data_IF_874231405220
#
_entry.id   IF_874231405220
#
_cell.length_a   1.000
_cell.length_b   1.000
_cell.length_c   1.000
_cell.angle_alpha   90.00
_cell.angle_beta   90.00
_cell.angle_gamma   90.00
#
_symmetry.space_group_name_H-M   'P 1'
#
loop_
_entity.id
_entity.type
_entity.pdbx_description
1 polymer ?
#
# COMPACT_ATOMS: atom_id res chain seq x y z
N UNK A 1 -1.64 -31.14 -48.59
CA UNK A 1 -0.98 -29.84 -49.35
C UNK A 1 -1.21 -28.82 -48.49
N UNK A 2 0.15 -27.99 -48.05
CA UNK A 2 0.17 -27.35 -47.81
C UNK A 2 -0.55 -26.20 -46.45
N UNK A 3 -0.33 -25.82 -45.17
CA UNK A 3 1.68 -25.20 -44.88
C UNK A 3 1.10 -24.99 -43.74
N UNK A 4 2.27 -25.56 -42.67
CA UNK A 4 2.63 -25.39 -41.26
C UNK A 4 2.87 -23.95 -41.52
N UNK A 5 2.99 -22.79 -40.51
CA UNK A 5 3.03 -21.91 -39.85
C UNK A 5 3.57 -22.12 -38.40
N UNK A 6 4.95 -21.42 -38.34
CA UNK A 6 5.96 -21.71 -37.10
C UNK A 6 5.66 -20.82 -35.72
N UNK A 7 5.34 -21.40 -34.95
CA UNK A 7 5.16 -20.43 -33.49
C UNK A 7 6.68 -20.57 -33.07
N UNK A 8 7.32 -18.62 -33.16
CA UNK A 8 8.25 -18.32 -32.59
C UNK A 8 8.17 -18.17 -31.39
N UNK A 9 8.98 -18.81 -30.37
CA UNK A 9 9.16 -18.68 -29.13
C UNK A 9 9.60 -17.22 -28.67
N UNK A 10 9.09 -16.28 -28.02
CA UNK A 10 10.20 -15.43 -27.56
C UNK A 10 10.03 -15.58 -25.96
N UNK A 11 11.56 -15.78 -25.42
CA UNK A 11 12.04 -15.88 -24.40
C UNK A 11 11.64 -14.49 -23.70
N UNK A 12 10.70 -14.21 -23.05
CA UNK A 12 10.57 -12.91 -22.33
C UNK A 12 11.44 -12.95 -21.05
N UNK A 13 12.40 -12.28 -20.53
CA UNK A 13 13.31 -11.63 -19.17
C UNK A 13 11.94 -11.65 -18.26
N UNK A 14 12.04 -12.89 -17.12
CA UNK A 14 11.33 -12.15 -15.86
C UNK A 14 12.19 -11.10 -15.16
N UNK A 15 11.14 -10.11 -14.86
CA UNK A 15 11.78 -8.97 -14.19
C UNK A 15 10.73 -8.90 -13.13
N UNK A 16 10.81 -9.58 -12.19
CA UNK A 16 10.54 -9.94 -10.57
C UNK A 16 10.79 -8.02 -9.94
N UNK A 17 9.59 -7.19 -10.15
CA UNK A 17 9.35 -6.08 -9.59
C UNK A 17 8.37 -6.42 -8.13
N UNK A 18 9.15 -6.00 -7.13
CA UNK A 18 8.49 -6.43 -6.12
C UNK A 18 8.13 -4.74 -5.84
N UNK A 19 6.86 -3.74 -6.13
CA UNK A 19 6.55 -2.63 -6.48
C UNK A 19 5.86 -2.32 -5.08
N UNK A 20 5.95 -1.50 -4.08
CA UNK A 20 5.23 -0.47 -3.02
C UNK A 20 3.67 -0.18 -3.44
N UNK A 21 2.90 -0.52 -3.30
CA UNK A 21 1.68 0.25 -3.63
C UNK A 21 1.82 1.91 -3.66
N UNK A 22 1.32 2.39 -4.87
CA UNK A 22 0.55 3.86 -4.91
C UNK A 22 2.13 4.63 -5.69
N UNK A 23 1.30 5.20 -6.95
CA UNK A 23 1.71 5.89 -7.97
C UNK A 23 2.24 5.22 -9.30
N UNK A 24 0.88 5.03 -9.75
CA UNK A 24 1.35 4.89 -11.36
C UNK A 24 1.32 6.38 -11.73
N UNK A 25 2.15 6.78 -12.70
CA UNK A 25 2.02 8.25 -13.36
C UNK A 25 2.15 7.28 -15.15
N UNK A 26 0.92 7.09 -15.79
CA UNK A 26 0.70 7.02 -17.03
C UNK A 26 1.29 7.67 -17.92
N UNK A 27 2.31 7.70 -18.54
CA UNK A 27 3.23 8.16 -19.86
C UNK A 27 3.68 7.22 -20.87
N UNK A 28 3.20 6.87 -22.00
CA UNK A 28 3.89 6.25 -23.15
C UNK A 28 4.59 7.20 -23.76
N UNK A 29 6.27 7.01 -23.44
CA UNK A 29 7.15 7.75 -24.88
C UNK A 29 8.49 6.60 -24.58
N UNK A 30 8.51 6.42 -25.43
CA UNK A 30 9.69 5.78 -25.83
C UNK A 30 11.48 6.32 -24.92
N UNK A 31 11.99 5.57 -25.08
CA UNK A 31 12.96 5.68 -24.09
C UNK A 31 14.61 6.56 -24.88
N UNK A 32 14.50 7.33 -24.00
CA UNK A 32 15.93 8.13 -25.39
C UNK A 32 17.25 7.97 -24.12
N UNK A 33 18.36 7.32 -24.93
CA UNK A 33 19.62 7.25 -24.43
C UNK A 33 19.78 8.50 -22.85
N UNK A 34 20.30 7.60 -21.92
CA UNK A 34 20.84 8.15 -20.80
C UNK A 34 22.46 9.06 -20.74
N UNK A 35 22.00 10.32 -20.76
CA UNK A 35 23.11 10.96 -20.88
C UNK A 35 23.57 11.34 -18.92
N UNK A 36 25.05 10.90 -19.11
CA UNK A 36 25.61 11.22 -17.39
C UNK A 36 25.26 12.71 -17.60
N UNK A 37 24.27 13.16 -16.59
CA UNK A 37 24.14 14.78 -16.03
C UNK A 37 25.16 14.64 -15.68
N UNK A 38 26.49 15.34 -15.75
CA UNK A 38 27.20 15.99 -14.86
C UNK A 38 26.96 17.30 -13.69
N UNK A 39 26.93 16.58 -11.71
CA UNK A 39 26.50 17.55 -11.33
C UNK A 39 26.64 19.40 -11.91
N UNK A 40 26.04 19.74 -11.80
CA UNK A 40 26.24 21.44 -11.51
C UNK A 40 26.80 21.98 -10.15
N UNK A 41 28.36 22.38 -10.16
CA UNK A 41 28.99 22.69 -9.18
C UNK A 41 27.22 23.44 -8.36
N UNK A 42 27.00 23.13 -7.85
CA UNK A 42 25.91 23.89 -6.48
C UNK A 42 26.46 24.31 -5.88
N UNK A 43 25.76 26.24 -5.87
CA UNK A 43 26.27 26.91 -4.47
C UNK A 43 26.46 25.86 -3.26
N UNK A 44 27.69 26.29 -1.72
CA UNK A 44 27.26 25.28 -0.55
C UNK A 44 26.56 25.89 -0.32
N UNK A 45 25.09 25.37 -0.82
CA UNK A 45 24.03 25.01 -0.18
C UNK A 45 24.04 23.74 0.84
N UNK A 46 23.32 23.87 2.36
CA UNK A 46 22.87 22.60 2.62
C UNK A 46 22.38 21.60 1.80
N UNK A 47 22.69 20.50 2.08
CA UNK A 47 22.08 19.18 0.85
C UNK A 47 21.54 18.01 2.00
N UNK A 48 20.07 17.66 1.66
CA UNK A 48 20.52 16.43 2.45
C UNK A 48 20.00 15.31 1.02
N UNK A 49 20.34 14.15 1.37
CA UNK A 49 20.13 12.97 0.76
C UNK A 49 19.20 12.12 0.88
N UNK A 50 17.87 11.85 0.00
CA UNK A 50 17.18 11.52 0.02
C UNK A 50 16.69 10.18 -1.11
N UNK A 51 16.91 8.63 -0.41
CA UNK A 51 16.61 7.78 -1.34
C UNK A 51 15.14 7.39 -1.31
N UNK A 52 14.71 7.09 -2.31
CA UNK A 52 13.46 6.99 -2.74
C UNK A 52 13.42 6.20 -4.25
N UNK A 53 12.07 5.60 -4.75
CA UNK A 53 12.14 4.81 -5.62
C UNK A 53 11.51 6.20 -6.59
N UNK A 54 11.36 6.92 -6.28
CA UNK A 54 10.44 8.05 -7.13
C UNK A 54 11.68 9.13 -7.36
N UNK A 55 11.76 9.65 -9.09
CA UNK A 55 12.50 10.77 -9.82
C UNK A 55 12.16 11.95 -9.14
N UNK A 56 12.72 13.11 -8.97
CA UNK A 56 12.34 14.04 -8.50
C UNK A 56 12.57 14.61 -9.66
N UNK A 57 10.85 15.41 -10.10
CA UNK A 57 10.59 15.95 -11.16
C UNK A 57 11.81 17.96 -11.40
N UNK A 58 12.41 17.77 -12.13
CA UNK A 58 13.24 19.14 -11.76
C UNK A 58 11.96 20.27 -12.23
N UNK A 59 11.88 21.41 -12.06
CA UNK A 59 11.38 22.56 -11.93
C UNK A 59 11.24 23.26 -13.82
N UNK A 60 12.01 22.92 -14.39
CA UNK A 60 12.31 23.13 -15.63
C UNK A 60 11.50 22.22 -16.84
N UNK A 61 11.12 21.56 -16.20
CA UNK A 61 10.57 20.46 -17.54
C UNK A 61 9.23 20.91 -17.69
N UNK A 62 9.36 21.85 -19.06
CA UNK A 62 8.19 22.00 -19.57
C UNK A 62 6.93 21.08 -20.25
N UNK A 63 6.21 21.24 -19.52
CA UNK A 63 4.87 19.98 -19.85
C UNK A 63 4.73 18.97 -18.75
N UNK A 64 5.70 18.47 -17.73
CA UNK A 64 5.25 17.59 -16.69
C UNK A 64 4.86 18.18 -15.87
N UNK A 65 3.40 17.33 -15.50
CA UNK A 65 2.78 17.76 -13.98
C UNK A 65 3.34 17.38 -13.17
N UNK A 66 3.97 18.26 -11.83
CA UNK A 66 4.51 18.00 -10.75
C UNK A 66 3.77 17.12 -9.93
N UNK A 67 4.63 16.30 -9.20
CA UNK A 67 3.82 15.27 -8.64
C UNK A 67 3.44 15.97 -6.70
N UNK A 68 2.43 15.43 -6.19
CA UNK A 68 2.25 16.03 -4.79
C UNK A 68 3.53 15.85 -3.94
N UNK A 69 4.80 15.00 -4.52
CA UNK A 69 6.00 14.47 -3.49
C UNK A 69 6.76 15.88 -4.16
N UNK A 70 6.95 16.08 -5.24
CA UNK A 70 7.36 17.32 -5.55
C UNK A 70 6.95 18.66 -5.41
N UNK A 71 6.09 19.04 -5.27
CA UNK A 71 5.47 20.53 -4.64
C UNK A 71 5.42 20.46 -3.15
N UNK A 72 5.56 19.18 -2.17
CA UNK A 72 5.58 19.51 -1.21
C UNK A 72 7.25 19.55 -0.55
N UNK A 73 8.13 18.56 -1.39
CA UNK A 73 9.64 18.96 -1.58
C UNK A 73 9.94 20.22 -1.83
N UNK A 74 9.84 21.17 -3.21
CA UNK A 74 9.68 22.17 -3.25
C UNK A 74 9.60 23.50 -2.01
N UNK A 75 8.50 23.17 -1.42
CA UNK A 75 8.08 23.41 -0.73
C UNK A 75 8.89 24.10 0.76
N UNK A 76 9.46 22.36 0.90
CA UNK A 76 10.79 22.58 2.13
C UNK A 76 11.98 23.04 1.54
N UNK A 77 12.69 22.92 0.49
CA UNK A 77 13.82 23.41 -0.38
C UNK A 77 13.18 25.37 -0.10
N UNK A 78 12.41 25.43 -0.35
CA UNK A 78 12.28 26.75 -0.16
C UNK A 78 12.40 27.39 0.95
N UNK A 79 11.39 26.83 1.42
CA UNK A 79 11.58 27.36 3.31
C UNK A 79 12.56 27.06 4.29
N UNK A 80 13.34 26.09 3.67
CA UNK A 80 14.79 25.32 4.61
C UNK A 80 16.00 26.37 4.11
N UNK A 81 16.08 26.61 2.52
CA UNK A 81 16.85 27.12 1.77
C UNK A 81 18.33 26.12 1.71
N UNK A 82 17.74 24.57 1.25
CA UNK A 82 18.63 23.58 1.47
C UNK A 82 18.01 23.08 -0.20
N UNK A 83 18.41 22.36 -0.22
CA UNK A 83 18.33 21.18 -1.33
C UNK A 83 18.32 19.51 -1.57
N UNK A 84 17.33 18.95 -1.79
CA UNK A 84 16.77 17.50 -1.63
C UNK A 84 17.76 16.72 -2.68
N UNK A 85 19.05 15.85 -2.60
CA UNK A 85 19.47 14.87 -3.57
C UNK A 85 18.62 13.86 -3.82
N UNK A 86 18.37 13.53 -4.58
CA UNK A 86 17.23 12.04 -4.65
C UNK A 86 18.70 10.92 -5.38
N UNK A 87 18.77 10.34 -4.41
CA UNK A 87 19.50 8.73 -5.05
C UNK A 87 18.46 8.05 -5.11
N UNK A 88 17.75 7.88 -6.74
CA UNK A 88 16.59 7.25 -6.78
C UNK A 88 16.84 5.10 -7.01
N UNK A 89 16.10 5.03 -6.63
CA UNK A 89 16.29 3.16 -6.74
C UNK A 89 15.57 3.08 -8.42
N UNK A 90 16.06 2.36 -8.82
CA UNK A 90 16.06 1.80 -10.39
C UNK A 90 16.01 0.31 -10.63
N UNK A 91 15.53 -0.90 -11.13
CA UNK A 91 15.63 -1.97 -11.01
C UNK A 91 17.44 -2.35 -11.62
N UNK A 92 17.44 -0.97 -13.03
CA UNK A 92 18.39 -1.08 -13.42
C UNK A 92 19.98 -1.05 -12.71
N UNK A 93 20.05 -0.04 -11.68
CA UNK A 93 20.89 0.16 -11.09
C UNK A 93 20.78 -0.49 -9.67
N UNK A 94 19.93 -1.55 -9.93
CA UNK A 94 20.26 -2.69 -8.70
C UNK A 94 19.77 -3.81 -8.59
N UNK A 95 20.59 -4.13 -9.63
CA UNK A 95 20.44 -5.52 -10.39
C UNK A 95 19.91 -6.61 -9.12
N UNK A 96 18.92 -7.38 -9.25
CA UNK A 96 18.39 -8.60 -8.60
C UNK A 96 18.01 -7.99 -7.20
N UNK A 97 18.32 -6.82 -6.81
CA UNK A 97 17.23 -6.43 -5.55
C UNK A 97 16.33 -5.46 -5.78
N UNK A 98 15.19 -5.77 -4.36
CA UNK A 98 14.38 -5.04 -4.27
C UNK A 98 14.57 -3.55 -3.87
N UNK A 99 13.28 -2.82 -3.77
CA UNK A 99 13.94 -1.75 -3.36
C UNK A 99 13.88 -1.79 -1.63
N UNK A 100 13.07 -2.67 -0.91
CA UNK A 100 13.27 -3.23 0.10
C UNK A 100 14.99 -3.48 0.96
N UNK A 101 15.46 -4.12 0.28
CA UNK A 101 16.23 -4.89 0.32
C UNK A 101 17.39 -3.90 0.15
N UNK A 102 17.59 -3.09 -1.00
CA UNK A 102 18.84 -1.57 -0.96
C UNK A 102 18.00 -0.74 -0.01
N UNK A 103 17.10 -0.12 0.35
CA UNK A 103 16.41 0.62 1.29
C UNK A 103 17.73 0.25 2.76
N UNK A 104 17.09 -1.20 3.17
CA UNK A 104 17.73 -1.79 4.27
C UNK A 104 19.36 -1.52 4.28
N UNK A 105 19.64 -1.74 2.98
CA UNK A 105 21.55 -1.99 3.22
C UNK A 105 21.59 -0.42 2.85
N UNK A 106 21.56 0.86 2.39
CA UNK A 106 21.88 2.03 2.64
C UNK A 106 21.18 2.57 3.45
N UNK A 107 20.34 2.47 4.45
CA UNK A 107 19.76 2.66 6.13
C UNK A 107 20.80 2.21 6.95
N UNK A 108 21.23 0.88 6.55
CA UNK A 108 22.56 0.22 7.55
C UNK A 108 24.03 0.91 7.13
N UNK A 109 23.59 1.67 6.06
CA UNK A 109 25.35 1.85 6.12
C UNK A 109 25.44 3.32 6.05
N UNK A 110 24.35 3.98 6.43
CA UNK A 110 24.21 5.50 6.68
C UNK A 110 24.21 5.88 5.78
N UNK A 111 24.22 5.85 4.27
CA UNK A 111 24.30 5.92 3.06
C UNK A 111 23.38 7.53 2.77
N UNK A 112 22.42 7.75 3.36
CA UNK A 112 21.33 9.08 2.60
C UNK A 112 20.70 9.22 4.31
N UNK A 113 20.27 10.40 3.90
CA UNK A 113 20.25 10.86 5.26
C UNK A 113 18.37 11.01 6.32
N UNK A 114 17.73 10.79 4.18
CA UNK A 114 16.38 10.60 4.74
C UNK A 114 15.88 9.81 3.37
N UNK A 115 14.84 8.52 3.97
CA UNK A 115 14.57 7.47 2.96
C UNK A 115 12.64 7.44 3.01
N UNK A 116 12.44 7.00 2.15
CA UNK A 116 10.99 6.51 1.52
C UNK A 116 10.98 5.31 2.32
N UNK A 117 10.22 5.11 3.28
CA UNK A 117 10.20 3.50 3.79
C UNK A 117 8.62 2.52 3.42
N UNK A 118 8.85 2.05 3.52
CA UNK A 118 7.33 0.65 2.93
C UNK A 118 7.17 0.22 5.13
N UNK A 119 6.41 -0.47 5.42
CA UNK A 119 5.90 -0.43 6.75
C UNK A 119 7.30 -1.78 7.16
N UNK A 120 7.53 -2.90 5.88
CA UNK A 120 8.02 -3.69 6.80
C UNK A 120 9.81 -3.33 6.60
N UNK A 121 10.16 -2.15 5.94
CA UNK A 121 11.29 -1.72 6.21
C UNK A 121 11.37 -0.84 7.12
N UNK A 122 9.93 0.28 8.04
CA UNK A 122 9.97 0.55 9.30
C UNK A 122 9.52 -0.35 10.88
N UNK A 123 9.16 -1.41 10.53
CA UNK A 123 9.96 -2.42 11.68
C UNK A 123 11.03 -2.55 11.56
N UNK A 124 11.91 -3.51 10.47
CA UNK A 124 13.49 -3.95 10.67
C UNK A 124 14.31 -2.63 10.89
N UNK A 125 14.15 -1.65 10.62
CA UNK A 125 15.29 -0.09 10.33
C UNK A 125 14.64 -0.03 12.13
N UNK A 126 13.67 0.38 12.85
CA UNK A 126 13.29 1.17 14.19
C UNK A 126 13.99 0.24 14.30
N UNK A 127 13.51 -0.91 15.15
CA UNK A 127 13.71 -2.19 16.21
C UNK A 127 15.93 -2.85 16.43
N UNK A 128 16.06 -2.46 15.01
CA UNK A 128 17.46 -2.38 14.62
C UNK A 128 18.33 -0.73 15.16
N UNK A 129 17.65 0.29 15.38
CA UNK A 129 17.96 1.61 16.08
C UNK A 129 18.61 2.51 14.67
N UNK A 130 18.22 2.26 13.47
CA UNK A 130 18.69 2.57 12.41
C UNK A 130 17.62 4.07 11.90
N UNK A 131 16.76 4.59 12.72
CA UNK A 131 15.89 5.15 12.39
C UNK A 131 16.18 6.64 13.33
N UNK A 132 15.70 7.54 13.57
CA UNK A 132 15.60 8.51 14.06
C UNK A 132 14.15 8.74 14.87
N UNK A 133 14.33 9.17 16.46
CA UNK A 133 12.50 9.58 16.60
C UNK A 133 12.33 11.04 16.29
N UNK A 134 11.16 10.52 15.79
CA UNK A 134 10.49 11.68 14.83
C UNK A 134 9.18 12.43 15.58
N UNK A 135 9.30 12.00 17.68
CA UNK A 135 7.91 12.32 18.30
C UNK A 135 8.28 13.87 18.66
N UNK A 136 9.23 14.94 18.66
CA UNK A 136 9.62 15.62 18.80
C UNK A 136 9.30 16.84 17.79
N UNK A 137 8.58 16.40 16.86
CA UNK A 137 8.78 17.17 15.17
C UNK A 137 6.92 18.01 15.28
N UNK A 138 6.66 18.81 15.02
CA UNK A 138 6.11 19.56 15.11
C UNK A 138 4.60 19.28 14.23
N UNK A 139 4.94 18.60 13.51
CA UNK A 139 4.21 17.47 12.29
C UNK A 139 3.49 16.54 13.28
N UNK A 140 4.73 15.92 14.08
CA UNK A 140 4.05 14.81 15.00
C UNK A 140 2.38 15.02 15.67
N UNK A 141 2.57 16.20 16.66
CA UNK A 141 1.62 16.45 17.01
C UNK A 141 0.24 16.68 16.19
N UNK A 142 -0.27 16.48 15.37
CA UNK A 142 -1.06 16.85 14.40
C UNK A 142 -1.67 14.97 13.91
N UNK A 143 -0.72 14.22 14.31
CA UNK A 143 -1.09 12.87 13.35
C UNK A 143 -2.62 11.62 13.96
N UNK A 144 -3.55 11.46 12.53
CA UNK A 144 -4.41 10.16 13.51
C UNK A 144 -3.53 9.23 14.50
N UNK A 145 -4.36 9.14 14.88
CA UNK A 145 -3.60 7.74 15.80
C UNK A 145 -3.67 6.32 14.79
N UNK A 146 -4.52 5.97 14.17
CA UNK A 146 -3.68 5.09 13.13
C UNK A 146 -2.46 5.09 12.38
N UNK A 147 -2.22 6.59 12.55
CA UNK A 147 -0.53 6.72 12.12
C UNK A 147 0.80 7.05 12.86
N UNK A 148 0.39 7.00 13.82
CA UNK A 148 1.01 6.94 15.18
C UNK A 148 1.06 5.16 15.68
N UNK A 149 0.14 4.59 15.72
CA UNK A 149 0.44 3.18 16.01
C UNK A 149 0.78 2.07 14.81
N UNK A 150 0.61 2.50 13.61
CA UNK A 150 1.52 2.32 12.17
C UNK A 150 2.80 1.98 12.36
N UNK A 151 3.67 3.41 12.85
CA UNK A 151 4.89 3.70 12.73
C UNK A 151 5.85 4.14 13.83
N UNK A 152 4.78 3.60 15.14
CA UNK A 152 5.90 3.64 16.23
C UNK A 152 7.20 1.98 16.77
N UNK A 153 8.01 2.17 16.60
CA UNK A 153 8.86 0.97 17.38
C UNK A 153 9.51 1.62 18.60
N UNK A 154 9.26 0.39 19.44
CA UNK A 154 9.83 0.99 20.81
C UNK A 154 9.37 1.91 21.60
N UNK A 155 8.08 2.48 21.27
CA UNK A 155 7.55 4.10 21.66
C UNK A 155 8.19 5.11 21.52
N UNK A 156 9.25 4.64 20.30
CA UNK A 156 9.41 6.11 19.06
C UNK A 156 8.82 6.31 17.64
N UNK A 157 8.56 7.18 17.38
CA UNK A 157 7.92 7.01 16.51
C UNK A 157 9.09 7.88 15.30
N UNK A 158 9.02 6.75 14.49
CA UNK A 158 10.40 6.15 13.65
C UNK A 158 9.88 6.77 11.98
N UNK A 159 8.58 6.93 11.61
CA UNK A 159 8.37 7.45 10.26
C UNK A 159 7.40 8.14 10.07
N UNK A 160 6.93 9.43 9.27
CA UNK A 160 5.84 9.82 8.55
C UNK A 160 5.45 10.25 7.77
N UNK A 161 3.88 9.58 7.05
CA UNK A 161 3.92 9.55 6.36
C UNK A 161 3.21 10.40 5.28
N UNK A 162 3.25 10.63 4.17
CA UNK A 162 2.07 11.90 3.34
C UNK A 162 1.10 11.48 3.23
N UNK A 163 0.41 10.65 3.31
CA UNK A 163 -0.57 9.73 2.95
C UNK A 163 -1.11 8.21 3.39
N UNK A 164 -2.10 8.32 3.87
CA UNK A 164 -2.87 6.92 4.01
C UNK A 164 -3.88 6.29 3.23
N UNK A 165 -2.75 5.12 3.02
CA UNK A 165 -3.43 3.95 1.92
C UNK A 165 -4.58 3.39 2.15
N UNK A 166 -5.76 3.56 1.83
CA UNK A 166 -7.19 2.77 2.35
C UNK A 166 -7.34 1.76 0.67
N UNK A 167 -7.10 0.24 1.38
CA UNK A 167 -7.57 -0.67 0.30
C UNK A 167 -9.24 -1.00 0.63
N UNK A 168 -9.94 -1.17 -0.42
CA UNK A 168 -11.03 -1.40 0.05
C UNK A 168 -11.68 -2.16 -1.43
N UNK A 169 -13.38 -2.48 -1.44
CA UNK A 169 -13.65 -3.28 -2.73
C UNK A 169 -14.52 -2.45 -3.85
N UNK A 170 -13.95 -2.34 -4.73
CA UNK A 170 -14.73 -1.47 -5.42
C UNK A 170 -15.90 -2.17 -6.14
N UNK A 171 -17.32 -1.73 -6.72
CA UNK A 171 -18.39 -2.66 -6.43
C UNK A 171 -18.62 -2.04 -7.46
N UNK A 172 -19.40 -2.77 -9.00
CA UNK A 172 -19.78 -2.00 -9.78
C UNK A 172 -21.53 -1.71 -9.34
N UNK A 173 -22.01 -0.78 -8.81
CA UNK A 173 -23.32 -0.86 -8.19
C UNK A 173 -24.55 -1.21 -9.25
N UNK A 174 -24.27 -0.63 -10.51
CA UNK A 174 -25.35 -1.09 -11.60
C UNK A 174 -25.83 -2.57 -12.00
N UNK A 175 -24.57 -3.33 -11.43
CA UNK A 175 -24.52 -4.48 -11.52
C UNK A 175 -25.22 -5.91 -10.01
N UNK A 176 -25.21 -4.76 -9.09
CA UNK A 176 -26.03 -5.40 -7.97
C UNK A 176 -26.91 -4.75 -8.04
N UNK A 177 -27.45 -3.30 -8.33
CA UNK A 177 -29.17 -3.19 -8.46
C UNK A 177 -29.54 -4.04 -9.26
N UNK A 178 -29.07 -4.71 -10.70
CA UNK A 178 -30.12 -5.62 -11.84
C UNK A 178 -30.17 -6.96 -11.00
N UNK A 179 -29.28 -7.01 -10.23
CA UNK A 179 -29.19 -8.20 -9.65
C UNK A 179 -30.17 -8.41 -7.70
N UNK A 180 -30.64 -6.54 -7.56
CA UNK A 180 -31.66 -6.65 -6.50
C UNK A 180 -30.71 -7.09 -5.57
N UNK A 181 -29.25 -6.91 -5.29
CA UNK A 181 -28.09 -6.97 -4.10
C UNK A 181 -28.34 -5.83 -3.12
N UNK A 182 -27.99 -5.55 -1.86
CA UNK A 182 -27.43 -5.00 -1.35
C UNK A 182 -25.59 -4.79 -1.29
N UNK A 183 -25.30 -4.05 -0.88
CA UNK A 183 -23.91 -3.90 -0.57
C UNK A 183 -23.30 -4.69 1.03
N UNK A 184 -22.63 -5.87 0.69
CA UNK A 184 -22.51 -6.39 1.79
C UNK A 184 -21.54 -5.80 2.88
N UNK A 185 -21.93 -6.04 4.50
CA UNK A 185 -21.71 -5.71 5.61
C UNK A 185 -20.62 -6.99 5.95
N UNK A 186 -21.67 -8.02 6.60
CA UNK A 186 -20.61 -9.40 6.72
C UNK A 186 -20.37 -10.34 5.92
N UNK A 187 -19.03 -11.13 6.10
CA UNK A 187 -18.42 -12.51 5.25
C UNK A 187 -20.12 -12.80 4.80
N UNK A 188 -21.03 -13.64 5.62
CA UNK A 188 -22.16 -14.49 5.04
C UNK A 188 -23.40 -13.47 3.93
N UNK A 189 -23.23 -12.09 3.88
CA UNK A 189 -23.62 -11.34 3.32
C UNK A 189 -22.67 -11.16 2.17
N UNK A 190 -21.57 -11.18 2.13
CA UNK A 190 -20.74 -10.87 0.93
C UNK A 190 -20.95 -12.30 0.35
N UNK A 191 -20.57 -14.12 0.74
CA UNK A 191 -20.87 -15.28 0.18
C UNK A 191 -22.14 -15.12 -0.59
N UNK A 192 -23.16 -14.24 0.24
CA UNK A 192 -24.79 -14.46 -0.35
C UNK A 192 -24.87 -13.59 -1.78
N UNK A 193 -23.92 -12.80 -1.80
CA UNK A 193 -23.59 -11.43 -3.35
C UNK A 193 -22.87 -12.73 -3.82
N UNK A 194 -21.83 -12.89 -3.58
CA UNK A 194 -21.28 -14.21 -4.83
C UNK A 194 -21.69 -14.70 -5.13
N UNK A 195 -22.99 -15.61 -4.57
CA UNK A 195 -23.57 -17.04 -5.14
C UNK A 195 -24.79 -16.68 -5.44
N UNK A 196 -25.42 -15.01 -5.25
CA UNK A 196 -26.38 -14.67 -6.81
C UNK A 196 -25.76 -14.27 -7.63
N UNK A 197 -25.15 -13.28 -7.43
CA UNK A 197 -24.17 -12.89 -8.66
C UNK A 197 -23.53 -14.67 -9.87
N UNK A 198 -22.88 -15.01 -9.20
CA UNK A 198 -22.82 -16.42 -10.04
C UNK A 198 -24.11 -17.30 -10.82
N UNK A 199 -24.71 -17.25 -9.67
CA UNK A 199 -26.44 -17.70 -11.05
C UNK A 199 -26.75 -16.95 -11.71
N UNK A 200 -26.30 -15.02 -11.81
CA UNK A 200 -26.67 -14.00 -12.82
C UNK A 200 -25.73 -14.29 -14.18
N UNK A 201 -24.71 -15.19 -13.82
CA UNK A 201 -23.99 -15.49 -15.06
C UNK A 201 -22.51 -14.86 -14.79
N UNK A 202 -22.05 -14.26 -13.71
CA UNK A 202 -20.58 -13.71 -13.36
C UNK A 202 -20.06 -14.98 -12.67
N UNK A 203 -19.63 -16.02 -13.31
CA UNK A 203 -18.85 -17.22 -13.42
C UNK A 203 -17.98 -16.89 -12.14
N UNK A 204 -16.55 -16.04 -12.06
CA UNK A 204 -16.16 -15.18 -10.88
C UNK A 204 -16.50 -14.19 -10.73
N UNK A 205 -17.09 -13.54 -9.87
CA UNK A 205 -17.60 -12.17 -9.53
C UNK A 205 -16.91 -11.82 -8.92
N UNK A 206 -15.84 -11.69 -8.36
CA UNK A 206 -14.49 -11.26 -7.36
C UNK A 206 -13.58 -11.11 -8.69
N UNK A 207 -12.77 -10.40 -9.35
CA UNK A 207 -11.52 -10.37 -9.98
C UNK A 207 -10.21 -9.90 -9.07
N UNK A 208 -9.85 -10.76 -9.14
CA UNK A 208 -8.45 -10.93 -8.06
C UNK A 208 -7.32 -11.60 -8.99
N UNK A 209 -6.21 -10.73 -8.16
CA UNK A 209 -4.52 -11.03 -8.42
C UNK A 209 -3.92 -11.48 -7.58
N UNK A 210 -2.54 -11.61 -7.37
CA UNK A 210 -1.68 -12.52 -5.93
C UNK A 210 -1.67 -11.59 -5.24
N UNK A 211 -1.48 -10.28 -5.23
CA UNK A 211 -1.20 -9.23 -4.59
C UNK A 211 -2.42 -8.61 -3.52
N UNK A 212 -2.95 -8.39 -4.16
CA UNK A 212 -4.39 -8.01 -2.99
C UNK A 212 -5.28 -8.98 -2.19
N UNK A 213 -5.15 -9.97 -2.75
CA UNK A 213 -6.37 -10.96 -1.70
C UNK A 213 -6.07 -10.94 -0.29
N UNK A 214 -4.59 -10.39 -0.06
CA UNK A 214 -4.52 -10.67 1.82
C UNK A 214 -4.85 -9.89 2.32
N UNK A 215 -6.17 -8.38 1.87
CA UNK A 215 -6.65 -8.00 2.46
C UNK A 215 -8.11 -8.16 3.31
N UNK A 216 -8.33 -9.34 2.75
CA UNK A 216 -9.65 -10.27 2.88
C UNK A 216 -8.88 -11.13 4.24
N UNK A 217 -7.72 -11.17 4.15
CA UNK A 217 -7.45 -11.90 5.86
C UNK A 217 -7.47 -10.78 6.39
N UNK A 218 -6.40 -9.81 6.46
CA UNK A 218 -6.27 -9.00 7.06
C UNK A 218 -7.63 -7.89 7.70
N UNK A 219 -8.91 -7.73 7.09
CA UNK A 219 -10.36 -7.24 7.68
C UNK A 219 -10.73 -8.31 8.04
N UNK A 220 -10.75 -9.71 8.15
CA UNK A 220 -11.03 -10.87 9.55
C UNK A 220 -10.22 -10.54 10.49
N UNK A 221 -9.00 -11.02 10.39
CA UNK A 221 -8.16 -10.98 11.39
C UNK A 221 -8.08 -10.53 12.34
N UNK A 222 -8.01 -8.67 11.90
CA UNK A 222 -7.60 -7.85 12.59
C UNK A 222 -8.74 -6.84 13.15
N UNK A 223 -9.69 -7.53 12.66
CA UNK A 223 -11.60 -6.22 13.33
C UNK A 223 -10.85 -6.45 14.53
N UNK A 224 -11.41 -7.26 15.40
CA UNK A 224 -11.44 -7.42 16.59
C UNK A 224 -10.25 -6.66 17.85
N UNK A 225 -9.15 -6.88 16.89
CA UNK A 225 -8.18 -6.09 17.18
C UNK A 225 -8.20 -4.50 17.45
N UNK A 226 -8.42 -4.19 16.22
CA UNK A 226 -8.23 -2.68 16.02
C UNK A 226 -9.50 -1.89 16.33
N UNK A 227 -10.68 -2.81 16.89
CA UNK A 227 -12.30 -1.86 16.97
C UNK A 227 -12.38 -2.47 17.91
N UNK A 228 -11.87 -2.92 18.80
CA UNK A 228 -12.78 -3.77 20.04
C UNK A 228 -11.42 -4.23 21.68
N UNK A 229 -10.56 -3.59 21.12
CA UNK A 229 -9.43 -3.68 22.30
C UNK A 229 -8.70 -2.97 22.65
N UNK A 230 -7.84 -2.99 23.36
CA UNK A 230 -6.18 -2.47 24.12
C UNK A 230 -5.49 -3.10 22.77
N UNK A 231 -5.12 -2.35 21.35
CA UNK A 231 -4.27 -2.27 20.60
C UNK A 231 -2.82 -2.83 21.07
N UNK A 232 -2.31 -2.29 21.74
CA UNK A 232 -1.04 -2.00 22.45
C UNK A 232 -0.83 -3.55 23.36
N UNK A 233 -1.98 -3.55 24.19
CA UNK A 233 -1.76 -4.82 25.03
C UNK A 233 -1.62 -6.24 24.11
N UNK A 234 -2.80 -6.58 23.20
CA UNK A 234 -3.18 -7.20 22.08
C UNK A 234 -1.24 -7.16 21.30
N UNK A 235 -0.72 -6.45 21.10
CA UNK A 235 0.53 -6.49 20.23
C UNK A 235 1.58 -7.19 20.88
N UNK A 236 1.62 -6.33 22.21
CA UNK A 236 2.81 -6.87 23.92
C UNK A 236 2.35 -8.39 23.72
N UNK A 237 1.37 -9.18 23.72
CA UNK A 237 0.90 -10.77 23.63
C UNK A 237 1.87 -11.24 22.71
N UNK A 238 1.29 -10.67 21.54
CA UNK A 238 1.98 -11.33 19.95
C UNK A 238 2.95 -11.20 20.47
N UNK A 239 4.26 -10.39 20.19
CA UNK A 239 5.23 -9.88 20.72
C UNK A 239 5.93 -11.23 21.56
N UNK A 240 5.24 -11.22 22.75
CA UNK A 240 5.78 -12.63 23.90
C UNK A 240 5.55 -13.69 23.41
N UNK A 241 4.91 -13.96 22.58
CA UNK A 241 4.68 -15.05 21.96
C UNK A 241 3.34 -15.55 23.27
N UNK A 242 2.54 -14.87 24.02
CA UNK A 242 1.44 -15.38 25.12
C UNK A 242 -0.14 -15.27 23.53
N UNK A 243 -0.11 -14.85 22.92
CA UNK A 243 -0.90 -15.04 21.75
C UNK A 243 0.08 -15.06 20.27
N UNK A 244 -0.81 -15.96 19.55
CA UNK A 244 -0.57 -16.62 18.20
C UNK A 244 -0.76 -16.04 17.26
N UNK A 245 0.07 -15.37 16.13
CA UNK A 245 -0.54 -14.77 14.32
C UNK A 245 -1.46 -15.81 14.28
N UNK A 246 -1.03 -16.86 13.79
CA UNK A 246 -2.01 -17.57 13.68
C UNK A 246 -3.29 -17.98 13.84
N UNK A 247 -3.52 -17.62 15.14
CA UNK A 247 -4.86 -17.53 15.74
C UNK A 247 -6.10 -16.83 15.56
N UNK A 248 -5.39 -15.16 15.34
CA UNK A 248 -6.17 -13.89 14.96
C UNK A 248 -6.20 -14.36 13.05
N UNK A 249 -5.04 -14.96 12.18
CA UNK A 249 -5.12 -14.67 11.28
C UNK A 249 -6.06 -15.99 10.44
N UNK A 250 -6.36 -16.77 11.58
CA UNK A 250 -7.04 -18.42 10.57
C UNK A 250 -8.39 -17.67 10.21
N UNK A 251 -9.34 -17.54 10.47
CA UNK A 251 -10.74 -17.11 10.26
C UNK A 251 -10.77 -15.78 8.88
N UNK A 252 -9.47 -15.08 8.33
CA UNK A 252 -9.44 -14.52 7.40
C UNK A 252 -9.07 -15.54 6.45
N UNK A 253 -7.54 -16.67 6.35
CA UNK A 253 -7.60 -17.73 5.70
C UNK A 253 -8.44 -18.76 5.30
N UNK A 254 -9.60 -18.68 6.07
CA UNK A 254 -10.72 -19.68 5.69
C UNK A 254 -11.72 -18.64 5.30
N UNK A 255 -11.52 -17.86 5.26
CA UNK A 255 -12.91 -16.91 4.60
C UNK A 255 -12.16 -16.93 3.26
N UNK A 256 -11.26 -16.24 2.75
CA UNK A 256 -10.32 -16.64 1.53
C UNK A 256 -10.45 -17.93 0.95
N UNK A 257 -10.17 -19.30 1.69
CA UNK A 257 -10.42 -20.58 1.05
C UNK A 257 -11.59 -20.71 0.49
N UNK A 258 -12.55 -20.12 1.28
CA UNK A 258 -14.44 -20.66 1.03
C UNK A 258 -14.63 -19.79 -0.05
N UNK A 259 -14.16 -18.53 -0.46
CA UNK A 259 -14.11 -17.94 -1.83
C UNK A 259 -13.42 -18.46 -3.12
N UNK A 260 -12.50 -19.37 -2.97
CA UNK A 260 -11.53 -20.27 -3.76
C UNK A 260 -12.22 -21.30 -3.49
N UNK A 261 -12.90 -22.04 -3.07
CA UNK A 261 -13.56 -23.44 -3.12
C UNK A 261 -14.62 -22.92 -3.59
N UNK A 262 -15.58 -22.00 -3.46
CA UNK A 262 -16.74 -22.10 -3.80
C UNK A 262 -16.50 -21.23 -5.63
N UNK A 263 -15.63 -21.16 -5.83
CA UNK A 263 -15.02 -20.85 -6.96
C UNK A 263 -15.68 -19.14 -7.37
N UNK A 264 -15.48 -18.16 -6.22
CA UNK A 264 -15.72 -16.60 -6.62
C UNK A 264 -14.28 -15.70 -6.52
N UNK A 265 -13.54 -16.39 -6.17
CA UNK A 265 -11.97 -16.10 -6.84
C UNK A 265 -11.73 -17.40 -7.44
N UNK A 266 -10.91 -17.31 -9.08
CA UNK A 266 -10.00 -17.66 -9.40
C UNK A 266 -8.49 -18.27 -9.03
N UNK A 267 -8.65 -19.09 -8.45
CA UNK A 267 -7.21 -19.13 -7.85
C UNK A 267 -5.90 -19.12 -8.82
N UNK A 268 -6.12 -20.21 -9.75
CA UNK A 268 -5.03 -20.01 -10.88
C UNK A 268 -5.06 -18.90 -11.70
N UNK A 269 -6.10 -18.08 -12.45
CA UNK A 269 -5.45 -16.97 -12.75
C UNK A 269 -5.02 -15.89 -11.93
N UNK A 270 -5.27 -15.70 -10.40
CA UNK A 270 -4.64 -14.76 -9.13
C UNK A 270 -3.40 -15.12 -9.15
N UNK A 271 -2.91 -16.41 -9.16
CA UNK A 271 -2.12 -16.77 -8.85
C UNK A 271 -0.88 -16.83 -10.44
N UNK A 272 -1.51 -16.66 -11.36
CA UNK A 272 -0.09 -15.99 -12.34
C UNK A 272 -0.63 -14.72 -13.09
N UNK A 273 -1.52 -13.84 -12.70
CA UNK A 273 -1.48 -12.43 -12.97
C UNK A 273 -1.07 -11.41 -12.00
N UNK A 274 -0.07 -10.95 -12.94
CA UNK A 274 0.93 -9.55 -12.50
C UNK A 274 0.53 -8.48 -12.94
N UNK A 275 -0.75 -8.55 -13.33
CA UNK A 275 -1.83 -7.26 -13.56
C UNK A 275 -1.52 -6.00 -12.39
N UNK A 276 -1.86 -5.61 -12.03
CA UNK A 276 -0.99 -4.60 -11.75
C UNK A 276 -2.28 -3.19 -12.20
N UNK A 277 -3.31 -2.39 -11.79
CA UNK A 277 -4.20 -1.52 -12.38
C UNK A 277 -4.83 -1.47 -13.63
N UNK A 278 -5.92 -1.51 -13.27
CA UNK A 278 -6.30 -1.21 -15.07
C UNK A 278 -6.03 -2.47 -16.19
N UNK A 279 -5.62 -3.91 -15.78
CA UNK A 279 -5.35 -4.62 -16.53
C UNK A 279 -5.97 -5.78 -15.88
N UNK A 280 -6.06 -6.82 -16.77
CA UNK A 280 -6.46 -7.90 -16.76
C UNK A 280 -8.11 -7.94 -16.01
N UNK A 281 -8.26 -8.64 -14.54
CA UNK A 281 -9.25 -7.90 -13.56
C UNK A 281 -9.68 -6.80 -13.93
N UNK A 282 -8.96 -6.04 -14.01
CA UNK A 282 -9.25 -4.54 -13.68
C UNK A 282 -10.16 -3.82 -15.28
N UNK A 283 -9.63 -4.32 -16.40
CA UNK A 283 -10.19 -3.86 -17.30
C UNK A 283 -11.63 -4.70 -17.77
N UNK A 284 -11.89 -6.11 -17.24
CA UNK A 284 -13.62 -6.91 -16.96
C UNK A 284 -14.02 -6.29 -16.05
N UNK A 285 -13.79 -5.18 -14.84
CA UNK A 285 -14.19 -4.37 -14.23
C UNK A 285 -14.49 -3.32 -14.94
N UNK A 286 -13.73 -2.56 -15.71
CA UNK A 286 -14.21 -0.81 -16.41
C UNK A 286 -15.40 -1.64 -17.63
N UNK A 287 -14.89 -2.40 -18.09
CA UNK A 287 -15.85 -3.40 -19.00
C UNK A 287 -17.00 -3.35 -18.59
N UNK A 288 -17.37 -3.66 -17.54
CA UNK A 288 -18.99 -3.89 -16.99
C UNK A 288 -19.07 -5.37 -16.39
N UNK A 289 -17.76 -6.10 -16.87
CA UNK A 289 -18.32 -7.67 -16.46
C UNK A 289 -17.64 -7.96 -15.48
N UNK A 290 -17.03 -7.60 -14.98
CA UNK A 290 -16.50 -7.97 -13.32
C UNK A 290 -17.31 -6.93 -12.15
N UNK A 291 -18.06 -8.11 -11.12
CA UNK A 291 -18.62 -6.98 -10.26
C UNK A 291 -18.25 -6.60 -9.59
N UNK A 292 -16.83 -7.40 -8.78
CA UNK A 292 -16.25 -6.84 -7.83
C UNK A 292 -14.66 -6.31 -7.94
N UNK A 293 -13.69 -5.87 -7.48
CA UNK A 293 -12.55 -5.37 -7.55
C UNK A 293 -12.14 -5.07 -6.91
N UNK A 294 -10.65 -6.19 -5.98
CA UNK A 294 -9.58 -5.04 -4.79
C UNK A 294 -8.88 -4.09 -5.74
N UNK A 295 -8.97 -2.57 -4.94
CA UNK A 295 -8.36 -1.69 -5.53
C UNK A 295 -7.85 -0.97 -3.89
N UNK A 296 -6.77 -0.07 -4.15
CA UNK A 296 -6.43 1.31 -2.96
C UNK A 296 -7.18 2.18 -3.46
N UNK A 297 -7.45 2.88 -2.79
CA UNK A 297 -8.35 4.04 -2.49
C UNK A 297 -7.98 5.10 -3.99
N UNK A 298 -6.23 5.44 -4.22
CA UNK A 298 -5.88 6.05 -5.02
C UNK A 298 -6.29 5.83 -6.54
N UNK A 299 -6.66 4.27 -6.61
CA UNK A 299 -7.52 4.13 -7.98
C UNK A 299 -8.82 4.54 -8.35
N UNK A 300 -9.08 5.36 -7.62
CA UNK A 300 -10.76 5.79 -8.05
C UNK A 300 -10.51 7.02 -8.06
N UNK A 301 -9.38 7.75 -8.50
CA UNK A 301 -9.29 9.17 -8.85
C UNK A 301 -9.35 9.12 -10.34
N UNK A 302 -9.91 10.49 -10.86
CA UNK A 302 -10.75 11.06 -12.02
C UNK A 302 -9.57 10.52 -13.25
N UNK A 303 -8.45 10.46 -12.90
CA UNK A 303 -6.72 10.37 -13.81
C UNK A 303 -6.40 8.94 -13.97
N UNK A 304 -7.10 8.14 -12.96
CA UNK A 304 -6.35 6.49 -11.95
C UNK A 304 -7.33 5.64 -13.05
N UNK A 305 -6.54 4.19 -12.87
CA UNK A 305 -7.63 2.94 -13.56
C UNK A 305 -8.83 3.02 -13.44
N UNK A 306 -9.30 3.46 -12.38
CA UNK A 306 -10.96 3.13 -11.76
C UNK A 306 -11.60 4.79 -12.24
N UNK A 307 -10.83 5.56 -12.55
CA UNK A 307 -11.65 7.24 -11.76
C UNK A 307 -12.86 7.39 -13.01
N UNK A 308 -12.77 6.69 -14.24
CA UNK A 308 -14.18 7.15 -14.43
C UNK A 308 -14.42 5.75 -15.37
N UNK A 309 -14.96 5.05 -14.57
CA UNK A 309 -16.14 4.19 -15.03
C UNK A 309 -17.39 4.45 -16.06
N UNK A 310 -18.19 3.40 -16.94
CA UNK A 310 -19.24 3.84 -17.47
C UNK A 310 -20.58 3.64 -16.61
N UNK A 311 -20.55 3.58 -15.46
CA UNK A 311 -21.74 2.57 -14.43
C UNK A 311 -21.66 3.24 -13.48
N UNK A 312 -22.48 3.37 -12.33
CA UNK A 312 -21.90 3.66 -11.02
C UNK A 312 -21.28 2.61 -10.03
N UNK A 313 -20.17 3.01 -9.62
CA UNK A 313 -18.85 2.54 -8.81
C UNK A 313 -18.76 2.85 -7.34
N UNK A 314 -19.14 2.14 -6.15
CA UNK A 314 -19.02 2.79 -4.87
C UNK A 314 -17.58 1.76 -4.12
N UNK A 315 -17.21 2.21 -3.44
CA UNK A 315 -15.66 1.55 -2.90
C UNK A 315 -16.23 1.58 -1.25
N UNK A 316 -16.44 0.31 -0.89
CA UNK A 316 -16.83 0.17 0.71
C UNK A 316 -15.32 -0.88 1.26
N UNK A 317 -15.39 -1.01 2.32
CA UNK A 317 -14.91 -1.63 3.22
C UNK A 317 -14.78 -3.57 2.83
N UNK A 318 -14.29 -4.27 2.88
CA UNK A 318 -14.09 -5.74 3.32
C UNK A 318 -14.81 -5.85 4.28
N UNK A 319 -15.60 -7.05 3.72
CA UNK A 319 -16.70 -7.65 4.77
C UNK A 319 -16.04 -8.45 6.06
N UNK A 320 -16.69 -7.83 7.48
CA UNK A 320 -15.72 -8.76 8.46
C UNK A 320 -17.01 -8.91 9.69
N UNK A 321 -16.55 -9.34 10.61
CA UNK A 321 -18.21 -9.81 11.62
C UNK A 321 -18.44 -8.59 12.59
N UNK A 322 -17.59 -7.62 12.14
CA UNK A 322 -18.00 -6.19 12.62
C UNK A 322 -18.55 -4.87 12.26
N UNK A 323 -18.70 -5.65 10.99
CA UNK A 323 -18.95 -5.09 9.55
C UNK A 323 -18.12 -4.56 8.32
N UNK A 324 -17.92 -3.67 7.80
CA UNK A 324 -17.18 -3.54 6.57
C UNK A 324 -16.00 -2.62 7.34
N UNK A 325 -14.46 -3.41 6.69
CA UNK A 325 -13.23 -2.61 7.15
C UNK A 325 -12.65 -2.39 6.54
N UNK A 326 -12.30 -0.91 6.15
CA UNK A 326 -11.42 -0.34 5.27
C UNK A 326 -9.39 -0.88 6.09
N UNK A 327 -9.07 -1.54 5.07
CA UNK A 327 -7.39 -2.38 5.25
C UNK A 327 -6.25 -1.07 4.93
N UNK A 328 -5.78 -0.24 5.96
CA UNK A 328 -4.91 0.64 5.77
C UNK A 328 -3.50 0.34 6.05
N UNK A 329 -2.64 0.90 4.98
CA UNK A 329 -1.49 0.76 4.89
C UNK A 329 -0.76 2.10 4.58
N UNK A 330 0.64 2.53 4.96
CA UNK A 330 1.49 3.91 4.76
C UNK A 330 3.09 3.48 4.33
N UNK A 331 3.23 4.42 3.06
CA UNK A 331 4.97 4.63 3.37
C UNK A 331 5.36 5.71 4.25
N UNK A 332 6.70 5.78 4.97
CA UNK A 332 6.60 7.38 6.20
C UNK A 332 8.22 7.58 5.18
N UNK A 333 8.07 8.83 5.83
CA UNK A 333 9.66 9.48 5.40
C UNK A 333 10.57 9.11 6.67
N UNK A 334 11.73 8.48 7.04
CA UNK A 334 12.47 7.90 8.28
C UNK A 334 13.51 8.90 8.08
N UNK A 335 14.16 9.32 9.19
CA UNK A 335 15.54 9.69 9.16
C UNK A 335 16.20 8.53 9.81
N UNK A 336 17.89 9.03 8.86
CA UNK A 336 18.55 7.64 9.41
C UNK A 336 19.16 8.73 10.91
N UNK A 337 19.50 7.40 11.86
CA UNK A 337 20.04 8.05 12.99
C UNK A 337 20.86 8.42 13.24
N UNK A 338 21.81 8.26 12.47
CA UNK A 338 23.67 8.43 12.39
C UNK A 338 23.53 9.04 10.65
N UNK A 339 22.85 10.16 10.31
CA UNK A 339 22.84 10.60 8.94
C UNK A 339 24.00 11.61 9.26
N UNK A 340 24.67 12.15 8.19
CA UNK A 340 25.34 12.89 8.26
C UNK A 340 24.67 14.15 8.26
N UNK A 341 23.36 14.66 7.36
CA UNK A 341 22.88 15.82 7.91
C UNK A 341 21.19 15.57 8.45
N UNK A 342 21.26 14.59 9.29
CA UNK A 342 20.47 14.16 10.62
C UNK A 342 19.23 15.34 10.83
N UNK A 343 19.78 16.64 11.55
CA UNK A 343 19.06 17.53 11.81
C UNK A 343 18.22 18.43 10.36
N UNK A 344 19.01 18.35 9.92
CA UNK A 344 18.21 19.26 8.66
C UNK A 344 17.65 18.06 8.03
N UNK A 345 17.35 16.95 8.12
CA UNK A 345 16.20 15.91 6.81
C UNK A 345 15.76 15.67 8.56
N UNK A 346 15.54 15.89 9.39
CA UNK A 346 14.10 16.50 10.60
C UNK A 346 13.68 17.59 10.09
N UNK A 347 14.14 18.74 9.90
CA UNK A 347 13.58 20.05 9.36
C UNK A 347 12.81 19.70 8.15
N UNK A 348 13.47 18.98 7.02
CA UNK A 348 12.97 18.70 6.22
C UNK A 348 11.36 17.89 6.12
N UNK A 349 11.85 16.47 7.27
CA UNK A 349 9.86 16.16 6.99
C UNK A 349 9.13 16.56 8.08
N UNK A 350 9.64 18.09 8.96
CA UNK A 350 8.54 18.44 9.61
C UNK A 350 7.87 20.00 8.66
N UNK A 351 8.94 19.95 7.67
CA UNK A 351 8.01 20.47 6.57
C UNK A 351 6.90 19.78 5.88
N UNK A 352 7.72 18.85 5.02
CA UNK A 352 6.94 17.77 4.50
C UNK A 352 5.36 17.03 4.73
N UNK A 353 5.63 17.13 5.75
CA UNK A 353 4.48 17.04 7.28
C UNK A 353 3.78 17.56 7.91
N UNK A 354 4.14 18.55 7.24
CA UNK A 354 3.47 19.91 8.44
C UNK A 354 1.66 20.27 7.38
N UNK A 355 1.18 20.59 7.84
CA UNK A 355 -0.53 20.32 8.00
C UNK A 355 -0.64 21.24 6.83
N UNK A 356 0.11 22.66 6.19
CA UNK A 356 0.08 23.14 4.83
C UNK A 356 0.69 22.28 3.61
N UNK A 357 1.72 21.60 4.13
CA UNK A 357 1.93 20.51 2.90
C UNK A 357 1.83 19.31 3.15
N UNK A 358 0.75 18.85 3.39
CA UNK A 358 -0.28 17.45 3.53
C UNK A 358 -1.87 17.80 2.85
N UNK A 359 -2.43 19.40 3.34
CA UNK A 359 -2.71 19.65 2.46
C UNK A 359 -2.89 19.89 1.39
N UNK A 360 -1.44 20.37 0.47
CA UNK A 360 -1.51 20.27 -0.79
C UNK A 360 -1.20 18.92 -0.87
N UNK A 361 -0.46 18.28 -0.55
CA UNK A 361 -0.34 16.70 -0.69
C UNK A 361 -1.72 16.04 -0.97
N UNK A 362 -2.76 16.06 -0.21
CA UNK A 362 -4.26 15.45 -0.52
C UNK A 362 -4.78 15.76 -1.27
N UNK A 363 -4.72 17.18 -1.14
CA UNK A 363 -5.72 17.68 -2.42
C UNK A 363 -5.41 17.44 -4.12
N UNK A 364 -3.83 17.32 -4.14
CA UNK A 364 -3.30 17.31 -5.44
C UNK A 364 -3.84 15.54 -5.70
N UNK A 365 -3.18 15.13 -5.26
CA UNK A 365 -3.64 13.21 -5.19
C UNK A 365 -5.28 12.71 -4.97
N UNK A 366 -5.88 13.85 -4.13
CA UNK A 366 -7.37 13.50 -3.12
C UNK A 366 -6.88 12.26 -2.45
N UNK A 367 -6.28 11.72 -1.45
CA UNK A 367 -5.74 11.20 -0.54
C UNK A 367 -6.16 11.53 0.77
N UNK A 368 -6.43 10.15 1.63
CA UNK A 368 -6.78 9.98 3.26
C UNK A 368 -5.39 11.17 4.04
N UNK A 369 -5.83 11.98 4.46
CA UNK A 369 -4.19 12.88 5.00
C UNK A 369 -3.61 12.21 6.35
N UNK A 370 -2.56 11.99 6.86
CA UNK A 370 -1.98 11.34 7.84
C UNK A 370 -2.58 12.74 8.90
N UNK A 371 -2.91 13.91 9.05
CA UNK A 371 -3.13 14.72 9.85
C UNK A 371 -4.64 14.82 10.07
N UNK A 372 -4.91 15.06 11.19
CA UNK A 372 -6.47 15.03 11.35
C UNK A 372 -7.09 16.50 11.56
N UNK A 373 -6.30 17.58 11.50
CA UNK A 373 -6.44 18.73 10.83
C UNK A 373 -6.67 18.86 9.14
N UNK A 374 -6.47 18.16 8.95
CA UNK A 374 -6.29 17.89 6.69
C UNK A 374 -7.69 17.53 6.67
N UNK A 375 -8.60 18.05 5.92
CA UNK A 375 -9.55 17.18 5.35
C UNK A 375 -9.63 18.23 3.71
N UNK A 376 -9.68 16.45 2.86
CA UNK A 376 -10.21 16.78 1.22
C UNK A 376 -11.84 16.55 1.21
N UNK A 377 -12.04 17.05 0.14
CA UNK A 377 -13.25 16.37 -0.49
C UNK A 377 -12.65 15.48 -1.33
N UNK A 378 -13.61 14.24 -0.73
CA UNK A 378 -13.18 13.13 -2.03
C UNK A 378 -14.25 12.54 -3.07
N UNK A 379 -14.24 11.82 -3.98
CA UNK A 379 -14.77 11.11 -5.16
C UNK A 379 -15.72 10.62 -4.64
N UNK A 380 -16.96 10.86 -5.08
CA UNK A 380 -18.50 10.14 -4.84
C UNK A 380 -18.32 8.43 -4.21
N UNK A 381 -17.74 8.05 -5.45
CA UNK A 381 -17.32 6.58 -5.06
C UNK A 381 -16.69 6.57 -3.91
N UNK A 382 -16.23 6.91 -3.33
CA UNK A 382 -15.31 6.80 -2.12
C UNK A 382 -15.56 7.16 -0.63
N UNK A 383 -16.63 7.54 -0.89
CA UNK A 383 -17.67 8.12 0.60
C UNK A 383 -17.61 7.41 1.50
N UNK A 384 -17.76 5.94 1.02
CA UNK A 384 -18.64 4.95 1.86
C UNK A 384 -17.59 4.69 2.67
N UNK A 385 -16.08 4.01 1.77
CA UNK A 385 -14.91 3.46 2.46
C UNK A 385 -14.06 5.02 3.41
N UNK A 386 -14.43 6.82 3.17
CA UNK A 386 -13.83 7.64 3.51
C UNK A 386 -14.37 7.38 4.84
N UNK A 387 -15.72 7.84 5.05
CA UNK A 387 -16.48 7.90 6.33
C UNK A 387 -15.92 6.87 7.29
N UNK A 388 -15.94 5.36 7.23
CA UNK A 388 -15.41 4.29 8.02
C UNK A 388 -13.87 4.89 8.55
N UNK A 389 -12.72 5.22 7.24
CA UNK A 389 -11.76 5.87 8.12
C UNK A 389 -12.08 7.14 9.01
N UNK A 390 -12.74 7.90 8.57
CA UNK A 390 -13.11 9.07 9.79
C UNK A 390 -13.90 8.54 10.64
N UNK A 391 -14.21 7.57 10.61
CA UNK A 391 -15.03 6.91 11.86
C UNK A 391 -13.99 6.35 12.71
N UNK A 392 -12.67 6.24 12.42
CA UNK A 392 -11.71 5.33 13.39
C UNK A 392 -12.06 4.10 13.40
N UNK A 393 -12.74 3.67 12.05
CA UNK A 393 -13.22 2.43 11.85
C UNK A 393 -12.31 1.53 10.53
N UNK A 394 -11.15 0.92 11.02
CA UNK A 394 -10.43 0.07 10.19
C UNK A 394 -9.33 -1.09 10.63
N UNK A 395 -8.45 -2.00 10.03
CA UNK A 395 -7.77 -2.55 10.36
C UNK A 395 -6.61 -1.70 9.90
N UNK A 396 -5.28 -2.21 10.23
CA UNK A 396 -3.86 -2.21 9.58
C UNK A 396 -3.23 -2.80 9.52
N UNK A 397 -2.76 -3.18 8.42
CA UNK A 397 -2.30 -4.44 6.77
C UNK A 397 -0.80 -4.58 7.75
N UNK A 398 -0.13 -3.65 8.15
CA UNK A 398 1.02 -3.61 9.16
C UNK A 398 1.19 -2.60 10.02
N UNK A 399 1.63 -3.58 11.41
CA UNK A 399 1.97 -2.06 12.60
C UNK A 399 3.58 -2.15 12.97
N UNK A 400 3.98 -1.66 12.93
CA UNK A 400 5.74 -1.56 13.61
C UNK A 400 5.52 -1.75 14.70
N UNK A 401 4.50 -1.73 15.62
CA UNK A 401 5.50 -2.43 16.59
C UNK A 401 4.87 -3.74 17.09
N UNK A 402 4.56 -4.42 16.09
CA UNK A 402 4.95 -6.24 15.95
C UNK A 402 6.50 -6.06 14.82
N UNK A 403 6.49 -7.88 16.15
CA UNK A 403 7.97 -8.00 15.78
C UNK A 403 7.65 -8.96 14.46
N UNK A 404 7.27 -9.62 14.00
CA UNK A 404 6.84 -10.45 12.73
C UNK A 404 5.90 -8.89 11.58
N UNK A 405 6.91 -8.90 10.72
CA UNK A 405 6.36 -8.26 9.76
C UNK A 405 5.21 -9.28 8.94
N UNK A 406 3.96 -8.25 8.36
CA UNK A 406 2.57 -8.68 8.17
C UNK A 406 2.05 -9.05 6.73
N UNK A 407 2.81 -8.10 6.06
CA UNK A 407 2.23 -7.14 4.42
C UNK A 407 3.03 -8.51 3.73
N UNK A 408 4.31 -8.35 3.44
CA UNK A 408 5.06 -9.33 2.45
C UNK A 408 4.62 -10.71 3.50
N UNK A 409 5.09 -11.10 4.22
CA UNK A 409 4.30 -12.50 4.94
C UNK A 409 3.00 -13.26 4.59
N UNK A 410 2.12 -12.25 4.89
CA UNK A 410 0.88 -13.25 4.29
C UNK A 410 0.82 -12.96 3.02
N UNK A 411 0.97 -11.99 2.28
CA UNK A 411 1.00 -12.22 0.78
C UNK A 411 1.82 -13.01 0.04
N UNK A 412 2.75 -13.54 0.71
CA UNK A 412 3.05 -15.08 0.58
C UNK A 412 2.57 -16.38 0.50
N UNK A 413 2.02 -16.08 2.09
CA UNK A 413 1.12 -16.85 2.52
C UNK A 413 -0.43 -17.42 1.97
N UNK A 414 -0.40 -16.37 1.58
CA UNK A 414 -1.77 -16.31 0.81
C UNK A 414 -1.18 -16.72 -0.83
N UNK A 415 -0.54 -16.56 -1.60
CA UNK A 415 0.13 -17.77 -2.62
C UNK A 415 0.02 -18.75 -2.70
N UNK A 416 0.55 -19.15 -1.30
CA UNK A 416 0.63 -20.73 -1.14
C UNK A 416 -0.80 -21.43 -1.09
N UNK A 417 -1.62 -20.50 -0.35
CA UNK A 417 -2.83 -21.09 -0.51
C UNK A 417 -3.50 -21.24 -1.63
N UNK A 418 -3.15 -20.21 -2.77
CA UNK A 418 -4.06 -20.00 -4.15
C UNK A 418 -2.98 -21.19 -4.79
N UNK A 419 -1.94 -21.33 -4.44
CA UNK A 419 -1.41 -22.77 -5.00
C UNK A 419 -1.65 -24.09 -4.41
N UNK A 420 -2.96 -24.28 -3.71
CA UNK A 420 -3.38 -25.43 -3.37
C UNK A 420 -3.40 -25.59 -2.14
N UNK A 421 -2.37 -24.98 -1.16
CA UNK A 421 -1.87 -25.12 0.26
C UNK A 421 -3.34 -25.11 1.21
N UNK A 422 -2.82 -26.24 2.14
CA UNK A 422 -4.19 -26.01 3.45
C UNK A 422 -3.91 -24.92 4.11
N UNK A 423 -5.39 -24.55 5.21
CA UNK A 423 -5.12 -23.64 5.85
C UNK A 423 -4.36 -23.65 6.99
N UNK A 424 -4.14 -24.98 7.57
CA UNK A 424 -3.52 -25.57 8.45
C UNK A 424 -1.88 -25.56 7.86
N UNK A 425 -1.55 -25.40 6.80
CA UNK A 425 -0.27 -25.23 6.44
C UNK A 425 -0.02 -23.68 6.31
N UNK A 426 -0.65 -23.48 5.99
CA UNK A 426 -0.78 -21.29 5.50
C UNK A 426 -0.42 -21.22 7.19
N UNK A 427 -0.89 -21.74 8.46
CA UNK A 427 -1.15 -21.26 10.10
C UNK A 427 0.35 -21.44 10.53
N UNK A 428 0.92 -22.76 10.26
CA UNK A 428 2.02 -23.75 10.60
C UNK A 428 3.10 -22.40 10.38
N UNK A 429 3.13 -21.95 8.99
CA UNK A 429 4.69 -21.16 8.40
C UNK A 429 4.26 -19.59 9.46
N UNK A 430 2.96 -19.04 9.29
CA UNK A 430 3.23 -18.05 10.24
C UNK A 430 3.67 -18.07 11.54
N UNK A 431 3.06 -19.12 12.47
CA UNK A 431 3.82 -19.93 13.50
C UNK A 431 5.32 -19.94 13.73
N UNK A 432 5.70 -20.65 12.12
CA UNK A 432 7.27 -20.44 12.29
C UNK A 432 8.03 -18.89 11.95
N UNK A 433 7.03 -18.47 11.83
CA UNK A 433 7.83 -16.92 11.41
C UNK A 433 7.82 -16.24 12.79
N UNK A 434 6.99 -16.12 13.70
CA UNK A 434 6.37 -16.15 15.36
C UNK A 434 7.81 -16.36 15.72
N UNK A 435 8.04 -17.80 15.71
CA UNK A 435 9.01 -18.32 16.68
C UNK A 435 10.12 -18.14 16.24
N UNK A 436 10.78 -17.43 15.08
CA UNK A 436 12.15 -16.78 14.73
C UNK A 436 12.25 -15.70 14.64
N UNK A 437 10.87 -14.76 15.19
CA UNK A 437 11.07 -13.58 15.45
C UNK A 437 11.25 -13.00 17.12
#
# INVERSE_FOLDING_TARGET
>A
MRRIASKRARKGAVAVVALVGALVLGACSAPAPAKNLAVQDADEGRTVNFFSPMEKISPDTENTARTASDLTIALAEERLGLTLAYHTYTAENYQDKTYDEVCLERARNNSDDLYLLNTDTIVTLGSEGHLADLSGLSCAQNLREVVRTANTVDGKLVAIPQEVVAYGLFVNKDIFDECELSLPNTPEEFLECCRVLKEKGYETPIGANRWWLETFVFAQAYADLYNGGDVAAEVEALNAGEARYSDYMRPGFEFLKTLIDLGYVDAENALVSEAFEGAGEGEDFMAGTCPIVMAYWGAANTDTAYGSPSFNMEVIGFPSARGQMPVLSMTGCGVGERAEHRDEALEVVDVICSDEALQLYAETNRVISPSKNVEVECVEALRPLNDLVQADTYVLASNAGMDVEQWGNTCLIVRDLLGGASVDECMAKLDALQDAA
#
